data_IF_506845834936
#
_entry.id   IF_506845834936
#
_cell.length_a   1.000
_cell.length_b   1.000
_cell.length_c   1.000
_cell.angle_alpha   90.00
_cell.angle_beta   90.00
_cell.angle_gamma   90.00
#
_symmetry.space_group_name_H-M   'P 1'
#
loop_
_entity.id
_entity.type
_entity.pdbx_description
1 polymer ?
#
# COMPACT_ATOMS: atom_id res chain seq x y z
N UNK A 1 -51.89 28.40 -26.83
CA UNK A 1 -50.86 28.06 -27.44
C UNK A 1 -49.88 28.78 -26.36
N UNK A 2 -49.24 27.27 -25.98
CA UNK A 2 -48.77 27.37 -24.48
C UNK A 2 -46.87 27.69 -25.11
N UNK A 3 -46.21 28.70 -24.33
CA UNK A 3 -45.43 28.88 -25.00
C UNK A 3 -44.34 28.48 -23.74
N UNK A 4 -43.33 27.45 -24.35
CA UNK A 4 -42.43 27.08 -23.74
C UNK A 4 -42.16 27.91 -22.81
N UNK A 5 -41.71 27.48 -21.22
CA UNK A 5 -40.69 28.21 -20.18
C UNK A 5 -39.21 27.63 -20.96
N UNK A 6 -38.39 28.50 -21.24
CA UNK A 6 -36.79 28.61 -21.09
C UNK A 6 -36.74 27.98 -19.84
N UNK A 7 -36.63 26.76 -19.96
CA UNK A 7 -35.32 26.23 -19.42
C UNK A 7 -34.04 26.88 -19.03
N UNK A 8 -34.22 27.72 -17.89
CA UNK A 8 -32.81 28.43 -17.78
C UNK A 8 -31.62 27.22 -17.89
N UNK A 9 -31.38 26.68 -18.66
CA UNK A 9 -29.84 26.06 -19.15
C UNK A 9 -28.52 27.18 -18.60
N UNK A 10 -28.14 26.50 -17.22
CA UNK A 10 -26.91 27.17 -17.10
C UNK A 10 -25.80 26.48 -18.25
N UNK A 11 -25.53 27.55 -19.11
CA UNK A 11 -24.44 27.64 -20.19
C UNK A 11 -23.01 27.63 -19.33
N UNK A 12 -22.39 27.04 -19.37
CA UNK A 12 -21.16 26.67 -18.58
C UNK A 12 -20.04 27.13 -19.62
N UNK A 13 -19.58 28.00 -19.66
CA UNK A 13 -18.36 28.84 -20.28
C UNK A 13 -17.25 28.09 -19.98
N UNK A 14 -16.86 26.98 -20.70
CA UNK A 14 -15.58 26.13 -20.01
C UNK A 14 -14.32 27.32 -19.97
N UNK A 15 -14.58 27.70 -21.59
CA UNK A 15 -13.11 28.92 -21.87
C UNK A 15 -13.15 29.98 -20.06
N UNK A 16 -14.23 30.79 -19.98
CA UNK A 16 -14.62 31.67 -19.24
C UNK A 16 -13.83 31.06 -17.28
N UNK A 17 -14.30 29.69 -17.34
CA UNK A 17 -14.46 29.17 -16.13
C UNK A 17 -12.54 28.50 -15.79
N UNK A 18 -11.98 28.22 -17.38
CA UNK A 18 -10.62 28.13 -17.31
C UNK A 18 -9.69 29.20 -17.19
N UNK A 19 -9.86 30.75 -17.34
CA UNK A 19 -9.93 32.00 -17.28
C UNK A 19 -9.88 32.18 -15.83
N UNK A 20 -10.91 31.56 -15.30
CA UNK A 20 -11.05 32.39 -14.16
C UNK A 20 -10.22 31.55 -13.08
N UNK A 21 -9.70 29.85 -13.42
CA UNK A 21 -9.20 29.01 -12.50
C UNK A 21 -7.51 29.55 -12.81
N UNK A 22 -7.11 30.21 -13.85
CA UNK A 22 -5.90 30.79 -14.36
C UNK A 22 -5.60 32.17 -13.81
N UNK A 23 -6.32 33.17 -13.27
CA UNK A 23 -6.43 34.38 -12.71
C UNK A 23 -6.16 33.80 -10.70
N UNK A 24 -6.86 32.61 -10.48
CA UNK A 24 -6.41 32.41 -8.77
C UNK A 24 -5.32 31.34 -8.65
N UNK A 25 -4.60 31.05 -10.20
CA UNK A 25 -3.78 29.90 -9.75
C UNK A 25 -3.12 30.06 -8.71
N UNK A 26 -2.46 31.45 -8.15
CA UNK A 26 -1.47 31.89 -6.75
C UNK A 26 -2.48 31.20 -5.61
N UNK A 27 -3.60 31.43 -5.66
CA UNK A 27 -4.16 30.77 -4.26
C UNK A 27 -4.36 29.25 -4.17
N UNK A 28 -4.61 28.68 -5.46
CA UNK A 28 -4.99 27.25 -5.55
C UNK A 28 -3.12 26.61 -5.36
N UNK A 29 -2.13 27.11 -6.03
CA UNK A 29 -1.01 26.57 -5.40
C UNK A 29 -0.32 26.84 -4.01
N UNK A 30 -0.71 27.82 -3.30
CA UNK A 30 -0.70 28.11 -2.15
C UNK A 30 -1.70 27.70 -1.15
N UNK A 31 -2.66 26.86 -1.06
CA UNK A 31 -3.31 25.95 -0.65
C UNK A 31 -2.89 24.77 -0.61
N UNK A 32 -2.53 23.88 -2.27
CA UNK A 32 -1.32 22.58 -2.11
C UNK A 32 -0.52 22.75 -1.43
N UNK A 33 -0.11 23.48 -1.29
CA UNK A 33 1.42 24.13 -0.25
C UNK A 33 1.22 24.25 1.04
N UNK A 34 0.04 24.56 1.82
CA UNK A 34 -0.54 24.14 2.32
C UNK A 34 -1.01 22.60 3.40
N UNK A 35 -1.65 22.43 2.55
CA UNK A 35 -1.69 21.05 2.67
C UNK A 35 -0.91 20.01 2.71
N UNK A 36 0.14 19.97 1.59
CA UNK A 36 1.24 19.33 1.47
C UNK A 36 2.10 19.57 2.78
N UNK A 37 2.42 20.63 3.19
CA UNK A 37 3.02 21.00 4.85
C UNK A 37 2.73 20.19 6.16
N UNK A 38 1.15 20.67 5.85
CA UNK A 38 0.06 20.11 6.88
C UNK A 38 0.51 18.34 6.73
N UNK A 39 0.29 18.01 6.07
CA UNK A 39 -0.11 16.23 5.74
C UNK A 39 1.44 16.28 6.01
N UNK A 40 2.26 16.41 5.42
CA UNK A 40 3.67 16.09 5.95
C UNK A 40 4.16 16.14 7.10
N UNK A 41 3.70 17.15 8.17
CA UNK A 41 3.88 17.61 9.41
C UNK A 41 3.06 16.19 10.56
N UNK A 42 1.81 15.86 9.83
CA UNK A 42 0.78 14.80 10.42
C UNK A 42 1.62 13.57 10.45
N UNK A 43 2.03 13.08 8.88
CA UNK A 43 3.09 12.19 8.70
C UNK A 43 4.17 11.52 9.32
N UNK A 44 4.48 12.95 9.35
CA UNK A 44 6.21 12.69 10.52
C UNK A 44 5.71 12.84 12.21
N UNK A 45 5.17 13.53 13.06
CA UNK A 45 4.80 13.33 14.12
C UNK A 45 3.44 12.75 14.98
N UNK A 46 2.40 12.28 13.90
CA UNK A 46 1.36 11.53 14.38
C UNK A 46 1.18 10.28 14.02
N UNK A 47 2.36 9.69 12.90
CA UNK A 47 2.08 8.60 12.41
C UNK A 47 3.23 7.51 12.82
N UNK A 48 2.86 6.27 13.77
CA UNK A 48 3.87 5.74 13.76
C UNK A 48 4.76 4.86 13.05
N UNK A 49 5.97 5.00 12.54
CA UNK A 49 6.85 4.04 11.78
C UNK A 49 6.56 2.69 11.74
N UNK A 50 6.41 2.01 11.36
CA UNK A 50 6.50 0.56 10.33
C UNK A 50 7.89 0.07 9.46
N UNK A 51 8.55 -0.98 10.12
CA UNK A 51 9.65 -1.32 9.72
C UNK A 51 9.28 -3.02 8.67
N UNK A 52 9.72 -3.25 7.88
CA UNK A 52 9.62 -4.43 7.50
C UNK A 52 11.11 -5.08 7.22
N UNK A 53 11.27 -6.47 7.13
CA UNK A 53 11.95 -7.07 7.02
C UNK A 53 11.63 -8.50 6.25
N UNK A 54 12.75 -8.63 5.47
CA UNK A 54 11.58 -9.74 4.91
C UNK A 54 13.19 -11.06 4.33
N UNK A 55 12.64 -12.52 4.06
CA UNK A 55 13.61 -13.29 4.23
C UNK A 55 12.99 -14.48 2.55
N UNK A 56 14.06 -14.84 2.03
CA UNK A 56 14.00 -15.44 0.98
C UNK A 56 13.87 -17.18 1.14
N UNK A 57 13.11 -17.57 0.84
CA UNK A 57 13.82 -19.30 1.05
C UNK A 57 13.21 -19.64 -0.53
N UNK A 58 14.22 -20.59 -0.92
CA UNK A 58 14.11 -21.39 -2.62
C UNK A 58 13.55 -22.78 -2.18
N UNK A 59 12.61 -22.76 -2.67
CA UNK A 59 11.87 -24.05 -2.87
C UNK A 59 12.56 -25.04 -3.77
N UNK A 60 12.74 -26.66 -3.39
CA UNK A 60 13.22 -27.24 -4.09
C UNK A 60 12.65 -28.85 -4.39
N UNK A 61 11.99 -29.36 -5.28
CA UNK A 61 11.54 -30.41 -5.52
C UNK A 61 12.33 -31.92 -5.44
N UNK A 62 11.99 -32.77 -5.49
CA UNK A 62 12.52 -34.34 -5.17
C UNK A 62 12.46 -34.74 -6.45
N UNK A 63 12.20 -33.97 -7.64
CA UNK A 63 12.03 -34.41 -8.97
C UNK A 63 13.18 -34.54 -10.16
N UNK A 64 14.13 -34.98 -10.21
CA UNK A 64 15.01 -34.71 -10.98
C UNK A 64 14.19 -35.29 -12.61
N UNK A 65 14.40 -34.92 -13.58
CA UNK A 65 14.46 -35.04 -15.03
C UNK A 65 13.48 -34.56 -16.02
N UNK A 66 13.34 -33.30 -15.70
CA UNK A 66 12.49 -32.76 -16.75
C UNK A 66 12.39 -31.25 -16.67
N UNK A 67 13.20 -30.84 -17.17
CA UNK A 67 13.11 -29.29 -16.72
C UNK A 67 11.65 -28.29 -16.85
N UNK A 68 10.97 -28.42 -17.54
CA UNK A 68 9.82 -28.03 -17.79
C UNK A 68 8.78 -28.05 -17.31
N UNK A 69 8.36 -29.96 -17.06
CA UNK A 69 7.75 -30.26 -15.75
C UNK A 69 7.95 -29.59 -14.25
N UNK A 70 9.57 -29.71 -14.35
CA UNK A 70 9.95 -29.66 -12.46
C UNK A 70 9.74 -28.12 -12.49
N UNK A 71 10.05 -27.10 -13.53
CA UNK A 71 9.41 -25.10 -13.22
C UNK A 71 7.61 -25.11 -12.78
N UNK A 72 6.89 -25.57 -13.37
CA UNK A 72 5.33 -26.04 -12.83
C UNK A 72 5.66 -26.07 -11.65
N UNK A 73 5.72 -27.77 -11.09
CA UNK A 73 5.97 -28.48 -10.12
C UNK A 73 6.24 -27.89 -8.92
N UNK A 74 7.06 -26.80 -9.57
CA UNK A 74 8.10 -26.07 -8.21
C UNK A 74 7.19 -24.50 -8.08
N UNK A 75 7.14 -24.28 -9.07
CA UNK A 75 6.02 -22.85 -8.13
C UNK A 75 4.64 -23.09 -7.46
N UNK A 76 4.06 -25.13 -7.96
CA UNK A 76 2.42 -25.10 -6.97
C UNK A 76 3.20 -25.27 -5.96
N UNK A 77 4.48 -26.17 -5.42
CA UNK A 77 4.79 -26.60 -4.36
C UNK A 77 4.97 -24.76 -3.77
N UNK A 78 5.10 -23.71 -4.10
CA UNK A 78 5.84 -22.92 -3.41
C UNK A 78 4.51 -22.35 -3.17
N UNK A 79 3.14 -22.34 -3.67
CA UNK A 79 1.94 -21.96 -3.40
C UNK A 79 1.60 -22.59 -2.05
N UNK A 80 1.75 -24.17 -2.00
CA UNK A 80 1.62 -25.19 -1.15
C UNK A 80 2.00 -24.29 0.57
N UNK A 81 3.26 -23.96 -0.03
CA UNK A 81 4.54 -23.65 0.98
C UNK A 81 4.04 -22.08 1.77
N UNK A 82 3.47 -21.57 1.25
CA UNK A 82 2.82 -19.99 1.19
C UNK A 82 1.68 -20.15 2.34
N UNK A 83 0.96 -20.94 2.03
CA UNK A 83 -0.07 -21.62 2.59
C UNK A 83 0.70 -22.26 4.45
N UNK A 84 1.31 -22.74 4.13
CA UNK A 84 1.82 -23.70 5.29
C UNK A 84 2.35 -22.32 5.95
N UNK A 85 3.06 -21.50 6.04
CA UNK A 85 3.73 -20.32 6.45
C UNK A 85 2.96 -19.58 7.51
N UNK A 86 1.21 -19.27 7.13
CA UNK A 86 0.50 -18.91 8.18
C UNK A 86 -0.60 -19.98 9.08
N UNK A 87 0.08 -21.42 8.90
CA UNK A 87 -0.65 -22.43 9.82
C UNK A 87 -0.39 -21.87 11.42
N UNK A 88 -1.74 -21.90 11.82
CA UNK A 88 -1.66 -21.97 13.24
C UNK A 88 -0.66 -21.99 14.09
N UNK A 89 0.09 -23.67 13.38
CA UNK A 89 1.09 -24.64 14.54
C UNK A 89 2.43 -23.92 14.12
N UNK A 90 2.39 -23.68 13.06
CA UNK A 90 3.79 -22.48 12.80
C UNK A 90 4.34 -21.39 13.12
N UNK A 91 3.03 -20.24 13.41
CA UNK A 91 2.75 -18.93 14.07
C UNK A 91 2.74 -19.07 15.60
N UNK A 92 2.42 -20.41 16.07
CA UNK A 92 2.38 -20.75 17.64
C UNK A 92 3.74 -21.16 17.91
N UNK A 93 4.29 -21.55 17.44
CA UNK A 93 5.73 -22.16 17.04
C UNK A 93 6.46 -21.11 17.39
N UNK A 94 6.75 -19.58 16.46
CA UNK A 94 7.41 -18.46 16.55
C UNK A 94 6.98 -17.83 17.47
N UNK A 95 5.85 -17.70 18.21
CA UNK A 95 5.42 -16.89 19.01
C UNK A 95 6.03 -17.55 20.56
N UNK A 96 6.27 -18.82 20.65
CA UNK A 96 6.77 -19.36 21.86
C UNK A 96 7.77 -19.52 21.98
N UNK A 97 8.67 -19.48 20.56
CA UNK A 97 9.87 -19.82 20.57
C UNK A 97 11.60 -17.95 20.56
N UNK A 98 10.10 -17.59 19.92
CA UNK A 98 10.71 -15.60 20.36
C UNK A 98 10.02 -15.21 21.86
N UNK A 99 8.71 -15.75 22.11
CA UNK A 99 8.18 -15.59 23.73
C UNK A 99 7.36 -14.14 23.66
N UNK A 100 6.58 -14.09 22.25
CA UNK A 100 6.20 -13.00 21.87
C UNK A 100 4.85 -12.95 22.93
N UNK A 101 4.51 -11.56 23.10
CA UNK A 101 3.08 -11.39 23.87
C UNK A 101 1.91 -10.94 22.81
N UNK A 102 1.79 -11.81 22.34
CA UNK A 102 0.31 -11.87 21.43
C UNK A 102 0.43 -13.03 20.79
N UNK A 103 -1.11 -12.73 20.31
CA UNK A 103 -1.82 -14.11 19.94
C UNK A 103 -1.62 -14.40 18.28
N UNK A 104 -1.44 -15.92 17.77
CA UNK A 104 -1.25 -16.03 16.25
C UNK A 104 -2.29 -15.40 15.36
N UNK A 105 -3.01 -14.70 16.10
CA UNK A 105 -4.01 -14.10 14.80
C UNK A 105 -3.55 -12.37 14.52
N UNK A 106 -2.93 -12.22 15.44
CA UNK A 106 -2.39 -10.56 15.74
C UNK A 106 -0.72 -11.31 14.73
N UNK A 107 0.42 -12.30 14.66
CA UNK A 107 1.10 -12.13 13.82
C UNK A 107 0.74 -12.34 12.65
N UNK A 108 -0.51 -13.15 12.50
CA UNK A 108 -0.79 -13.23 10.96
C UNK A 108 -0.84 -11.93 10.20
N UNK A 109 -1.46 -11.27 10.57
CA UNK A 109 -1.83 -9.66 10.11
C UNK A 109 -0.64 -9.05 9.99
N UNK A 110 0.36 -9.47 10.48
CA UNK A 110 1.74 -8.89 10.19
C UNK A 110 2.40 -9.62 9.10
N UNK A 111 2.30 -10.47 8.34
CA UNK A 111 2.99 -11.60 7.68
C UNK A 111 2.32 -11.33 6.52
N UNK A 112 3.23 -11.28 5.43
CA UNK A 112 2.95 -10.95 3.97
C UNK A 112 3.80 -12.03 3.02
N UNK A 113 3.09 -12.84 2.53
CA UNK A 113 4.31 -13.86 2.07
C UNK A 113 3.52 -13.83 0.36
N UNK A 114 4.83 -14.46 -0.18
CA UNK A 114 4.77 -13.98 -1.50
C UNK A 114 5.28 -14.67 -2.70
N UNK A 115 5.04 -15.40 -3.42
CA UNK A 115 5.88 -15.72 -4.62
C UNK A 115 6.34 -15.00 -6.04
N UNK A 116 7.58 -14.38 -5.56
CA UNK A 116 7.77 -13.21 -7.29
C UNK A 116 7.94 -14.18 -8.64
N UNK A 117 6.77 -13.67 -9.09
CA UNK A 117 6.99 -13.98 -10.84
C UNK A 117 6.70 -15.67 -10.94
N UNK A 118 6.30 -16.24 -10.16
CA UNK A 118 5.86 -17.62 -10.29
C UNK A 118 6.74 -18.31 -10.24
N UNK A 119 8.19 -18.13 -9.38
CA UNK A 119 9.30 -18.81 -9.29
C UNK A 119 9.24 -19.60 -8.17
N UNK A 120 10.36 -20.39 -8.42
CA UNK A 120 10.78 -21.10 -6.77
C UNK A 120 10.86 -21.08 -5.44
N UNK A 121 11.00 -19.20 -5.54
CA UNK A 121 11.20 -18.31 -4.47
C UNK A 121 9.84 -17.57 -3.84
N UNK A 122 9.86 -18.04 -2.66
CA UNK A 122 9.22 -17.80 -1.59
C UNK A 122 9.77 -16.74 -0.49
N UNK A 123 8.77 -15.37 -0.74
CA UNK A 123 9.15 -14.03 -0.19
C UNK A 123 8.60 -14.31 1.45
N UNK A 124 9.32 -14.08 2.48
CA UNK A 124 8.10 -13.77 3.99
C UNK A 124 8.53 -12.68 4.04
N UNK A 125 7.52 -11.34 4.55
CA UNK A 125 8.02 -10.46 4.55
C UNK A 125 6.85 -10.21 5.51
N UNK A 126 7.92 -9.85 6.67
CA UNK A 126 7.25 -9.04 8.26
C UNK A 126 7.42 -7.56 8.58
N UNK A 127 5.97 -6.99 9.02
CA UNK A 127 6.07 -5.51 9.28
C UNK A 127 6.00 -5.37 10.68
N UNK A 128 6.58 -4.64 11.58
CA UNK A 128 6.69 -4.02 12.84
C UNK A 128 6.83 -2.64 13.71
N UNK A 129 6.80 -2.36 14.25
CA UNK A 129 6.94 -0.88 14.53
C UNK A 129 8.44 -0.84 15.33
N UNK A 130 8.88 -2.34 15.59
CA UNK A 130 10.09 -2.68 15.94
C UNK A 130 11.15 -3.38 14.96
N UNK A 131 12.09 -2.41 14.41
CA UNK A 131 12.66 -3.18 13.21
C UNK A 131 13.70 -4.19 13.87
N UNK A 132 13.88 -4.67 14.30
CA UNK A 132 14.78 -5.70 15.28
C UNK A 132 14.14 -6.84 15.60
N UNK A 133 12.68 -6.81 15.99
CA UNK A 133 11.15 -7.41 16.18
C UNK A 133 11.33 -8.12 14.84
N UNK A 134 10.98 -7.21 14.03
CA UNK A 134 10.44 -7.30 12.28
C UNK A 134 11.45 -8.78 12.17
N UNK A 135 12.74 -8.40 12.39
CA UNK A 135 13.82 -8.69 12.13
C UNK A 135 13.83 -10.31 12.34
N UNK A 136 14.05 -10.81 13.89
CA UNK A 136 13.54 -11.53 14.73
C UNK A 136 12.80 -12.86 14.11
N UNK A 137 11.37 -12.55 14.41
CA UNK A 137 9.87 -12.87 13.83
C UNK A 137 10.46 -13.68 12.51
N UNK A 138 11.11 -12.78 10.98
CA UNK A 138 11.06 -13.00 10.06
C UNK A 138 12.54 -14.08 9.82
N UNK A 139 13.10 -14.12 10.17
CA UNK A 139 13.83 -15.21 10.58
C UNK A 139 13.70 -16.63 11.11
N UNK A 140 12.82 -16.72 12.44
CA UNK A 140 12.06 -17.64 12.72
C UNK A 140 11.37 -18.07 12.17
N UNK A 141 10.58 -17.45 11.57
CA UNK A 141 9.54 -17.62 10.61
C UNK A 141 10.14 -18.65 9.58
N UNK A 142 10.99 -18.00 9.03
CA UNK A 142 11.93 -18.74 8.07
C UNK A 142 12.15 -20.10 8.54
N UNK A 143 12.98 -20.29 9.62
CA UNK A 143 13.35 -21.41 10.00
C UNK A 143 12.38 -22.51 10.54
N UNK A 144 11.48 -21.98 11.00
CA UNK A 144 10.15 -23.12 11.33
C UNK A 144 9.20 -23.39 10.27
N UNK A 145 9.28 -22.68 9.53
CA UNK A 145 9.04 -22.71 7.81
C UNK A 145 9.34 -24.35 7.36
N UNK A 146 10.91 -23.53 7.49
CA UNK A 146 11.64 -24.80 6.92
C UNK A 146 11.64 -25.98 6.94
N UNK A 147 11.62 -25.45 8.38
CA UNK A 147 11.45 -27.50 9.13
C UNK A 147 9.98 -28.28 9.41
N UNK A 148 8.89 -27.06 9.03
CA UNK A 148 8.12 -27.96 9.34
C UNK A 148 7.54 -28.51 7.98
N UNK A 149 7.70 -27.79 6.71
CA UNK A 149 7.84 -28.23 5.26
C UNK A 149 8.36 -29.63 5.14
N UNK A 150 9.74 -29.73 5.90
CA UNK A 150 10.33 -31.46 5.84
C UNK A 150 9.56 -31.89 6.52
N UNK A 151 9.31 -31.73 7.54
CA UNK A 151 9.19 -32.53 8.91
C UNK A 151 7.57 -33.61 7.87
N UNK A 152 6.69 -32.41 7.38
CA UNK A 152 5.40 -32.69 7.29
C UNK A 152 5.21 -33.60 5.82
N UNK A 153 5.48 -32.70 5.03
CA UNK A 153 5.75 -33.29 3.57
C UNK A 153 6.26 -34.36 2.67
N UNK A 154 7.57 -35.10 3.85
CA UNK A 154 8.45 -35.75 3.43
C UNK A 154 8.96 -35.45 2.01
N UNK A 155 9.66 -34.20 2.32
CA UNK A 155 10.21 -33.27 0.86
C UNK A 155 11.74 -32.74 1.76
N UNK A 156 12.59 -32.25 0.70
CA UNK A 156 13.47 -31.60 0.92
C UNK A 156 13.18 -30.10 1.89
N UNK A 157 13.89 -29.80 2.73
CA UNK A 157 13.68 -28.27 3.37
C UNK A 157 13.70 -27.55 2.47
N UNK A 158 13.56 -26.64 2.54
CA UNK A 158 13.26 -25.11 1.54
C UNK A 158 15.21 -24.55 1.93
N UNK A 159 15.41 -24.09 0.97
CA UNK A 159 16.75 -23.44 1.56
C UNK A 159 16.67 -21.80 1.74
N UNK A 160 16.87 -20.91 2.67
CA UNK A 160 17.17 -19.80 3.24
C UNK A 160 17.84 -19.17 2.01
N UNK A 161 18.00 -18.27 1.00
CA UNK A 161 19.03 -17.83 0.45
C UNK A 161 19.00 -16.40 0.41
N UNK A 162 18.06 -15.55 1.37
CA UNK A 162 18.19 -14.32 1.66
C UNK A 162 17.76 -15.04 3.43
N UNK A 163 18.65 -13.85 4.17
CA UNK A 163 17.77 -14.24 5.78
C UNK A 163 17.51 -12.51 6.07
N UNK A 164 16.74 -12.39 6.72
CA UNK A 164 16.07 -11.68 7.36
C UNK A 164 17.19 -10.19 7.53
N UNK A 165 17.02 -9.26 7.23
CA UNK A 165 17.86 -8.28 7.79
C UNK A 165 17.18 -7.17 8.52
N UNK A 166 17.57 -6.00 9.34
CA UNK A 166 16.87 -5.30 10.21
C UNK A 166 17.20 -4.06 9.50
N UNK A 167 15.28 -3.65 9.11
CA UNK A 167 15.86 -1.86 8.43
C UNK A 167 16.31 -0.94 8.84
N UNK A 168 16.95 -0.36 8.04
CA UNK A 168 17.74 1.03 8.79
C UNK A 168 16.53 2.34 8.67
N UNK A 169 15.63 1.75 8.30
CA UNK A 169 14.81 2.85 7.92
C UNK A 169 13.16 2.37 7.83
N UNK A 170 11.88 3.50 8.27
CA UNK A 170 10.68 2.80 7.95
C UNK A 170 10.08 2.75 6.93
N UNK A 171 9.85 1.91 6.36
CA UNK A 171 9.10 1.50 5.23
C UNK A 171 7.62 2.14 5.05
N UNK A 172 6.80 2.60 6.06
CA UNK A 172 5.90 3.61 6.22
C UNK A 172 5.82 4.39 7.14
N UNK A 173 5.10 4.83 7.39
CA UNK A 173 4.24 6.30 6.27
C UNK A 173 4.96 6.89 5.31
N UNK A 174 5.26 6.51 3.83
CA UNK A 174 6.34 7.03 3.06
C UNK A 174 5.83 9.15 2.97
N UNK A 175 6.87 9.60 3.53
CA UNK A 175 6.73 11.40 3.88
C UNK A 175 6.08 11.57 2.24
N UNK A 176 7.10 11.11 1.77
CA UNK A 176 6.41 11.93 -0.26
C UNK A 176 5.25 11.07 -1.02
N UNK A 177 4.92 10.29 -0.63
CA UNK A 177 3.50 9.95 -1.12
C UNK A 177 2.55 10.85 -0.18
N UNK A 178 2.60 10.90 1.16
CA UNK A 178 1.54 11.25 1.37
C UNK A 178 1.83 13.33 1.79
N UNK A 179 2.68 13.50 1.78
CA UNK A 179 2.91 15.01 1.07
C UNK A 179 2.26 15.20 -0.39
N UNK A 180 2.64 14.49 -1.26
CA UNK A 180 1.80 14.54 -2.48
C UNK A 180 0.49 14.57 -2.77
N UNK A 181 -0.15 13.39 -1.82
CA UNK A 181 -1.54 13.50 -1.57
C UNK A 181 -2.34 14.65 -0.72
N UNK A 182 -1.51 15.14 -0.04
CA UNK A 182 -1.61 16.68 0.44
C UNK A 182 -1.84 17.67 -0.41
N UNK A 183 -0.95 17.89 -0.84
CA UNK A 183 -0.80 19.04 -2.15
C UNK A 183 -1.80 18.52 -3.15
N UNK A 184 -2.51 17.33 -3.92
CA UNK A 184 -3.31 16.96 -4.36
C UNK A 184 -4.82 17.57 -4.36
N UNK A 185 -4.84 17.27 -3.14
CA UNK A 185 -6.51 17.47 -2.30
C UNK A 185 -6.62 19.05 -2.03
N UNK A 186 -5.19 19.57 -1.41
CA UNK A 186 -5.50 20.96 -1.38
C UNK A 186 -5.64 21.69 -2.92
N UNK A 187 -5.20 21.23 -3.76
CA UNK A 187 -5.25 21.62 -5.09
C UNK A 187 -6.99 21.62 -5.62
N UNK A 188 -7.34 20.13 -5.32
CA UNK A 188 -8.85 19.82 -6.01
C UNK A 188 -9.64 20.96 -5.28
N UNK A 189 -9.61 21.06 -3.70
CA UNK A 189 -10.31 22.03 -3.33
C UNK A 189 -10.97 23.26 -3.38
N UNK A 190 -9.53 24.05 -3.20
CA UNK A 190 -9.26 25.23 -4.48
C UNK A 190 -10.21 25.55 -5.36
N UNK A 191 -9.85 24.35 -6.19
CA UNK A 191 -10.39 24.51 -7.60
C UNK A 191 -11.86 24.15 -7.49
N UNK A 192 -12.14 23.27 -6.70
CA UNK A 192 -13.78 23.09 -6.53
C UNK A 192 -14.18 24.56 -5.78
N UNK A 193 -13.80 25.21 -4.68
CA UNK A 193 -14.18 26.55 -4.17
C UNK A 193 -14.59 27.82 -5.39
N UNK A 194 -13.42 27.58 -6.35
CA UNK A 194 -13.39 28.43 -7.27
C UNK A 194 -14.51 28.52 -8.07
N UNK A 195 -14.69 27.83 -8.65
CA UNK A 195 -15.62 26.92 -9.41
C UNK A 195 -16.95 27.04 -8.89
N UNK A 196 -17.45 26.80 -7.68
CA UNK A 196 -18.35 27.24 -7.42
C UNK A 196 -18.94 28.45 -7.13
N UNK A 197 -17.87 29.20 -7.06
CA UNK A 197 -17.97 30.65 -7.02
C UNK A 197 -18.07 30.96 -7.62
N UNK A 198 -17.79 30.88 -9.35
CA UNK A 198 -17.77 31.35 -10.18
C UNK A 198 -19.31 31.13 -10.70
N UNK A 199 -19.66 29.87 -10.46
CA UNK A 199 -21.09 29.43 -10.78
C UNK A 199 -22.22 29.87 -9.70
N UNK A 200 -21.90 30.84 -8.68
CA UNK A 200 -22.50 31.37 -7.46
C UNK A 200 -22.19 33.00 -8.48
N UNK A 201 -21.27 33.18 -9.02
CA UNK A 201 -21.16 34.59 -9.32
C UNK A 201 -21.68 34.49 -11.08
N UNK A 202 -22.24 34.21 -11.83
CA UNK A 202 -22.72 34.12 -12.89
C UNK A 202 -24.56 34.24 -12.64
N UNK A 203 -24.59 33.88 -11.64
CA UNK A 203 -26.10 34.83 -11.47
C UNK A 203 -26.71 35.90 -12.06
N UNK A 204 -25.77 36.71 -11.80
CA UNK A 204 -25.94 38.31 -11.28
C UNK A 204 -25.45 39.28 -12.52
N UNK A 205 -25.20 38.85 -13.96
CA UNK A 205 -24.69 39.28 -14.74
C UNK A 205 -25.17 38.75 -16.50
N UNK A 206 -26.47 38.80 -16.23
CA UNK A 206 -27.38 39.06 -17.59
C UNK A 206 -27.89 40.86 -17.57
N UNK A 207 -26.63 41.18 -18.70
CA UNK A 207 -26.87 42.80 -19.63
C UNK A 207 -28.33 43.22 -19.75
N UNK A 208 -29.35 42.27 -19.29
CA UNK A 208 -30.63 42.40 -19.64
C UNK A 208 -31.55 43.22 -18.81
N UNK A 209 -30.76 44.00 -17.25
CA UNK A 209 -31.56 44.87 -16.31
C UNK A 209 -31.02 46.38 -16.62
N UNK A 210 -30.94 47.07 -17.61
CA UNK A 210 -30.77 48.15 -18.02
C UNK A 210 -31.04 48.61 -19.26
N UNK A 211 -32.55 48.99 -18.87
CA UNK A 211 -33.15 50.18 -19.70
C UNK A 211 -34.26 50.46 -18.61
#
# INVERSE_FOLDING_TARGET
MYELENDDEIEIDLRELFLALKKKIVWILLTAIVFAGASGLITKFAMTPIYSSTAQLYVVSKGGLSQLTDLTMGSQLTQDYMVIVKTRPVLEQVIADLKLDMDYKELEKKITVENPSDTRIMQITITDKDAALAQSITQDLAEVTAKTVAEKMDVKSPTIIEKAYKADKPDSPSLKKNVLIGAVLGFILMAAAIVIQYLMNDTILKEDDIE
#
